data_IF_518880994876
#
_entry.id   IF_518880994876
#
_cell.length_a   1.000
_cell.length_b   1.000
_cell.length_c   1.000
_cell.angle_alpha   90.00
_cell.angle_beta   90.00
_cell.angle_gamma   90.00
#
_symmetry.space_group_name_H-M   'P 1'
#
loop_
_entity.id
_entity.type
_entity.pdbx_description
1 polymer ?
#
# COMPACT_ATOMS: atom_id res chain seq x y z
N UNK A 1 4.27 -11.78 2.53
CA UNK A 1 3.36 -12.97 1.73
C UNK A 1 3.05 -14.11 2.90
N UNK A 2 1.52 -14.17 2.41
CA UNK A 2 0.96 -15.36 2.96
C UNK A 2 -0.01 -16.12 2.00
N UNK A 3 0.47 -17.47 2.32
CA UNK A 3 0.21 -18.51 1.10
C UNK A 3 -0.71 -19.83 1.72
N UNK A 4 -1.85 -20.09 1.08
CA UNK A 4 -2.27 -21.27 1.99
C UNK A 4 -2.15 -22.29 0.82
N UNK A 5 -2.01 -23.22 1.63
CA UNK A 5 -0.99 -24.38 0.81
C UNK A 5 -2.85 -25.60 0.83
N UNK A 6 -3.14 -25.68 1.85
CA UNK A 6 -4.34 -26.52 1.55
C UNK A 6 -4.99 -26.32 3.31
N UNK A 7 -6.12 -27.24 3.42
CA UNK A 7 -7.08 -26.85 4.30
C UNK A 7 -6.43 -27.21 6.31
N UNK A 8 -6.32 -25.92 6.87
CA UNK A 8 -5.56 -25.92 8.15
C UNK A 8 -4.34 -25.34 7.80
N UNK A 9 -3.52 -25.39 6.61
CA UNK A 9 -1.83 -25.02 6.81
C UNK A 9 -1.98 -23.88 5.66
N UNK A 10 -0.78 -22.90 5.96
CA UNK A 10 -0.42 -21.83 5.54
C UNK A 10 0.83 -21.29 5.65
N UNK A 11 1.27 -21.25 4.43
CA UNK A 11 3.12 -20.60 4.77
C UNK A 11 2.71 -19.25 4.76
N UNK A 12 3.99 -18.37 5.03
CA UNK A 12 4.27 -17.41 5.63
C UNK A 12 5.98 -16.70 5.36
N UNK A 13 5.87 -15.95 4.38
CA UNK A 13 7.30 -15.43 3.58
C UNK A 13 7.46 -14.34 4.44
N UNK A 14 8.72 -13.49 4.88
CA UNK A 14 9.07 -12.18 5.41
C UNK A 14 9.97 -11.86 4.28
N UNK A 15 9.84 -10.85 3.80
CA UNK A 15 10.20 -10.07 2.81
C UNK A 15 10.99 -8.29 2.94
N UNK A 16 12.04 -8.22 3.38
CA UNK A 16 13.08 -7.01 3.44
C UNK A 16 12.41 -5.67 2.85
N UNK A 17 11.29 -5.06 3.29
CA UNK A 17 10.66 -3.42 2.55
C UNK A 17 12.11 -2.49 2.82
N UNK A 18 12.88 -2.00 3.48
CA UNK A 18 13.46 -1.42 3.33
C UNK A 18 14.92 -1.40 4.40
N UNK A 19 15.68 -1.07 4.11
CA UNK A 19 17.31 -1.63 4.75
C UNK A 19 17.23 -0.36 5.96
N UNK A 20 17.24 0.59 5.45
CA UNK A 20 17.61 1.91 6.33
C UNK A 20 16.42 3.07 6.36
N UNK A 21 15.35 2.42 7.24
CA UNK A 21 14.30 2.74 7.31
C UNK A 21 13.96 4.56 8.04
N UNK A 22 15.26 4.90 8.22
CA UNK A 22 15.56 6.10 9.18
C UNK A 22 15.67 7.25 8.11
N UNK A 23 16.71 6.71 6.95
CA UNK A 23 16.91 7.42 5.87
C UNK A 23 16.00 7.48 5.00
N UNK A 24 14.58 6.79 4.41
CA UNK A 24 13.53 6.99 3.94
C UNK A 24 13.33 8.50 3.73
N UNK A 25 12.39 8.58 2.67
CA UNK A 25 11.89 9.83 2.10
C UNK A 25 10.77 9.64 2.77
N UNK A 26 9.90 10.48 3.63
CA UNK A 26 8.35 10.32 4.21
C UNK A 26 7.12 9.65 3.26
N UNK A 27 6.62 9.05 3.49
CA UNK A 27 5.49 8.28 2.48
C UNK A 27 6.65 6.78 1.34
N UNK A 28 7.99 6.99 1.48
CA UNK A 28 8.31 5.95 0.70
C UNK A 28 8.15 4.04 1.07
N UNK A 29 8.11 4.25 2.36
CA UNK A 29 8.01 3.26 2.94
C UNK A 29 6.86 2.73 2.40
N UNK A 30 5.79 3.19 3.04
CA UNK A 30 4.59 3.07 2.69
C UNK A 30 3.67 2.70 1.55
N UNK A 31 4.80 3.42 0.39
CA UNK A 31 4.43 3.00 -0.77
C UNK A 31 4.74 1.61 -1.54
N UNK A 32 6.18 1.55 -0.88
CA UNK A 32 6.57 0.00 -1.63
C UNK A 32 5.81 -0.91 -0.81
N UNK A 33 5.27 -0.78 0.61
CA UNK A 33 4.53 -1.76 1.22
C UNK A 33 3.58 -1.89 0.21
N UNK A 34 2.61 -0.94 0.12
CA UNK A 34 1.57 -1.02 -1.56
C UNK A 34 2.13 -1.75 -2.38
N UNK A 35 2.65 -1.40 -2.99
CA UNK A 35 3.27 -2.41 -4.01
C UNK A 35 3.64 -3.74 -4.00
N UNK A 36 4.02 -3.98 -2.91
CA UNK A 36 3.83 -5.36 -2.37
C UNK A 36 2.42 -6.19 -2.29
N UNK A 37 1.80 -5.11 -1.77
CA UNK A 37 0.19 -5.54 -1.10
C UNK A 37 -0.55 -5.90 -2.43
N UNK A 38 -0.20 -5.09 -3.62
CA UNK A 38 -1.03 -5.03 -4.90
C UNK A 38 -0.32 -6.35 -5.64
N UNK A 39 0.89 -6.81 -5.43
CA UNK A 39 1.17 -7.92 -6.17
C UNK A 39 1.08 -8.80 -5.70
N UNK A 40 1.08 -9.20 -4.32
CA UNK A 40 -0.01 -10.15 -3.71
C UNK A 40 -1.38 -10.23 -4.03
N UNK A 41 -2.13 -9.25 -3.89
CA UNK A 41 -3.52 -9.31 -4.16
C UNK A 41 -3.49 -10.06 -5.74
N UNK A 42 -2.56 -9.47 -6.63
CA UNK A 42 -2.85 -9.68 -8.44
C UNK A 42 -2.67 -11.61 -8.31
N UNK A 43 -1.72 -12.14 -7.51
CA UNK A 43 -1.30 -13.21 -7.25
C UNK A 43 -2.76 -14.25 -7.00
N UNK A 44 -3.66 -13.79 -5.77
CA UNK A 44 -4.37 -14.45 -4.98
C UNK A 44 -5.32 -13.65 -4.95
N UNK A 45 -6.11 -12.52 -5.80
CA UNK A 45 -7.26 -12.11 -5.34
C UNK A 45 -8.06 -12.60 -4.98
N UNK A 46 -8.91 -13.94 -4.30
CA UNK A 46 -9.69 -14.42 -3.75
C UNK A 46 -9.62 -14.83 -2.13
N UNK A 47 -8.46 -14.19 -1.66
CA UNK A 47 -8.12 -14.49 -0.76
C UNK A 47 -7.74 -13.14 0.04
N UNK A 48 -7.95 -11.96 -0.63
CA UNK A 48 -8.04 -10.41 -0.57
C UNK A 48 -9.56 -10.15 0.65
N UNK A 49 -9.58 -9.44 1.32
CA UNK A 49 -10.81 -8.68 2.33
C UNK A 49 -11.63 -8.09 1.06
N UNK A 50 -12.33 -8.37 -0.15
CA UNK A 50 -13.52 -7.16 -0.78
C UNK A 50 -13.97 -6.57 -0.24
N UNK A 51 -14.53 -6.92 1.05
CA UNK A 51 -15.27 -6.37 2.18
C UNK A 51 -15.01 -5.21 2.70
N UNK A 52 -13.90 -5.12 3.09
CA UNK A 52 -13.20 -4.04 3.28
C UNK A 52 -12.92 -2.70 2.70
N UNK A 53 -13.65 -1.54 2.62
CA UNK A 53 -14.52 -0.19 2.24
C UNK A 53 -12.81 0.57 2.25
N UNK A 54 -11.69 0.30 1.77
CA UNK A 54 -10.38 0.39 1.89
C UNK A 54 -10.40 2.29 1.34
N UNK A 55 -11.02 2.70 0.36
CA UNK A 55 -11.19 3.35 -0.52
C UNK A 55 -11.77 4.78 -0.38
N UNK A 56 -12.62 4.69 0.67
CA UNK A 56 -13.44 5.35 1.26
C UNK A 56 -13.01 7.31 1.36
N UNK A 57 -11.68 7.33 1.77
CA UNK A 57 -11.41 8.61 2.22
C UNK A 57 -11.11 9.54 0.86
N UNK A 58 -11.76 10.36 0.84
CA UNK A 58 -11.27 11.11 -0.25
C UNK A 58 -10.10 11.70 -0.04
N UNK A 59 -8.92 12.37 -1.01
CA UNK A 59 -8.01 13.12 -0.96
C UNK A 59 -8.16 14.42 -0.98
N UNK A 60 -8.08 15.35 0.54
CA UNK A 60 -7.99 16.83 0.46
C UNK A 60 -7.60 17.09 -0.84
N UNK A 61 -8.42 18.20 -1.19
CA UNK A 61 -8.43 18.65 -2.08
C UNK A 61 -7.17 19.50 -1.94
N UNK A 62 -6.19 20.02 -2.58
CA UNK A 62 -4.57 20.84 -1.85
C UNK A 62 -5.41 22.14 -2.32
N UNK A 63 -5.12 23.31 -1.25
CA UNK A 63 -5.49 24.34 -1.45
C UNK A 63 -5.23 25.01 -3.08
N UNK A 64 -6.00 25.80 -3.53
CA UNK A 64 -6.04 26.48 -5.07
C UNK A 64 -5.25 27.07 -4.77
N UNK A 65 -3.94 27.52 -4.71
CA UNK A 65 -2.76 28.47 -4.56
C UNK A 65 -3.06 29.52 -5.68
N UNK A 66 -4.00 30.56 -5.43
CA UNK A 66 -4.09 31.09 -6.57
C UNK A 66 -3.31 32.54 -6.14
N UNK A 67 -2.12 31.72 -7.61
CA UNK A 67 -0.96 33.11 -7.51
C UNK A 67 -1.61 34.38 -8.58
N UNK A 68 -1.70 34.97 -7.95
CA UNK A 68 -2.42 36.22 -8.54
C UNK A 68 -1.04 37.11 -8.48
N UNK A 69 -0.60 37.08 -9.90
CA UNK A 69 0.16 37.66 -10.88
C UNK A 69 -0.30 38.68 -10.96
N UNK A 70 -0.41 39.95 -9.78
CA UNK A 70 -0.24 41.06 -9.95
C UNK A 70 0.77 41.95 -10.41
N UNK A 71 0.63 42.78 -11.90
CA UNK A 71 1.38 43.81 -12.21
C UNK A 71 2.68 43.58 -12.68
#
# INVERSE_FOLDING_TARGET
HVYKMKRGFYEMEFEMVEKNPAASPHGKITEMNTRILEKDIQQAPQYWLWTHKRWKRKRPVAPIVSTNSHR
#
